data_IF_162365453112
#
_entry.id   IF_162365453112
#
_cell.length_a   1.000
_cell.length_b   1.000
_cell.length_c   1.000
_cell.angle_alpha   90.00
_cell.angle_beta   90.00
_cell.angle_gamma   90.00
#
_symmetry.space_group_name_H-M   'P 1'
#
loop_
_entity.id
_entity.type
_entity.pdbx_description
1 polymer ?
#
# COMPACT_ATOMS: atom_id res chain seq x y z
N UNK A 1 10.18 -5.70 22.70
CA UNK A 1 10.93 -6.52 21.16
C UNK A 1 10.45 -5.52 19.94
N UNK A 2 11.55 -4.98 18.96
CA UNK A 2 11.63 -4.50 18.10
C UNK A 2 10.97 -5.04 16.67
N UNK A 3 9.91 -4.53 16.24
CA UNK A 3 9.43 -5.35 15.59
C UNK A 3 10.37 -5.42 13.99
N UNK A 4 9.80 -6.80 13.64
CA UNK A 4 10.80 -7.53 12.25
C UNK A 4 9.81 -8.23 11.07
N UNK A 5 10.12 -8.24 10.25
CA UNK A 5 9.63 -9.12 9.10
C UNK A 5 9.18 -10.59 9.70
N UNK A 6 10.48 -10.91 10.68
CA UNK A 6 10.16 -12.11 11.37
C UNK A 6 8.94 -12.29 12.49
N UNK A 7 8.18 -11.12 13.01
CA UNK A 7 7.76 -10.80 14.04
C UNK A 7 6.29 -10.49 13.88
N UNK A 8 6.02 -9.49 13.14
CA UNK A 8 4.97 -8.42 12.63
C UNK A 8 4.93 -8.31 10.94
N UNK A 9 3.31 -8.53 10.89
CA UNK A 9 3.24 -8.66 8.90
C UNK A 9 3.43 -6.97 8.41
N UNK A 10 3.43 -7.13 7.08
CA UNK A 10 3.35 -5.98 6.35
C UNK A 10 1.56 -5.45 6.28
N UNK A 11 1.54 -4.46 6.53
CA UNK A 11 0.26 -4.33 6.05
C UNK A 11 0.04 -3.91 4.86
N UNK A 12 -1.00 -4.47 4.38
CA UNK A 12 -1.49 -3.95 2.85
C UNK A 12 -3.04 -3.68 2.74
N UNK A 13 -2.87 -2.21 2.64
CA UNK A 13 -4.31 -1.40 2.73
C UNK A 13 -4.56 -0.98 1.33
N UNK A 14 -6.07 -1.42 0.53
CA UNK A 14 -6.84 -0.76 -0.45
C UNK A 14 -7.98 -0.05 -0.15
N UNK A 15 -8.09 1.04 -1.13
CA UNK A 15 -9.25 1.90 -0.61
C UNK A 15 -10.49 1.67 -1.69
N UNK A 16 -11.38 2.86 -1.80
CA UNK A 16 -12.33 2.30 -2.46
C UNK A 16 -12.59 1.83 -3.62
N UNK A 17 -13.43 0.94 -3.84
CA UNK A 17 -14.00 0.31 -5.31
C UNK A 17 -12.81 -0.52 -5.78
N UNK A 18 -11.80 -1.19 -4.64
CA UNK A 18 -10.48 -2.03 -5.01
C UNK A 18 -11.56 -3.47 -5.09
N UNK A 19 -12.37 -3.40 -4.14
CA UNK A 19 -13.07 -4.69 -3.78
C UNK A 19 -13.88 -4.89 -5.23
N UNK A 20 -14.24 -4.17 -6.46
CA UNK A 20 -14.73 -4.34 -7.36
C UNK A 20 -13.67 -4.54 -8.66
N UNK A 21 -12.34 -4.79 -8.34
CA UNK A 21 -10.69 -5.14 -9.27
C UNK A 21 -11.22 -6.17 -10.14
N UNK A 22 -11.19 -6.24 -10.98
CA UNK A 22 -11.02 -7.43 -12.72
C UNK A 22 -13.09 -7.40 -13.06
N UNK A 23 -13.90 -6.60 -12.35
CA UNK A 23 -14.84 -6.48 -12.37
C UNK A 23 -15.29 -4.97 -12.97
N UNK A 24 -14.56 -4.20 -12.87
CA UNK A 24 -14.97 -2.73 -12.80
C UNK A 24 -13.78 -2.56 -14.24
N UNK A 25 -14.03 -1.65 -15.31
CA UNK A 25 -12.85 -0.92 -16.10
C UNK A 25 -11.93 -2.11 -16.32
N UNK A 26 -12.08 -3.09 -16.80
CA UNK A 26 -10.77 -3.94 -17.35
C UNK A 26 -9.47 -3.48 -18.13
N UNK A 27 -10.47 -2.71 -18.81
CA UNK A 27 -9.34 -2.10 -19.88
C UNK A 27 -7.96 -1.15 -19.23
N UNK A 28 -8.40 -0.39 -18.08
CA UNK A 28 -7.81 0.67 -17.49
C UNK A 28 -6.83 -0.35 -16.08
N UNK A 29 -8.02 -1.10 -15.29
CA UNK A 29 -7.21 -2.01 -14.28
C UNK A 29 -7.01 -3.60 -14.40
N UNK A 30 -7.21 -4.08 -15.71
CA UNK A 30 -6.91 -5.60 -16.13
C UNK A 30 -7.77 -6.33 -15.74
N UNK A 31 -7.44 -7.66 -15.60
CA UNK A 31 -9.14 -8.62 -15.35
C UNK A 31 -8.48 -9.15 -13.87
N UNK A 32 -7.22 -8.71 -13.10
CA UNK A 32 -7.03 -9.45 -11.41
C UNK A 32 -7.93 -8.94 -11.15
N UNK A 33 -8.19 -9.95 -9.93
CA UNK A 33 -9.13 -9.99 -9.25
C UNK A 33 -8.49 -9.63 -7.51
N UNK A 34 -8.83 -9.02 -7.10
CA UNK A 34 -8.01 -8.35 -5.29
C UNK A 34 -7.70 -9.56 -4.72
N UNK A 35 -8.40 -10.58 -4.96
CA UNK A 35 -8.21 -12.04 -4.11
C UNK A 35 -6.71 -12.47 -5.08
N UNK A 36 -6.50 -12.01 -5.80
CA UNK A 36 -5.41 -12.64 -7.51
C UNK A 36 -3.81 -11.53 -6.64
N UNK A 37 -4.25 -10.06 -6.39
CA UNK A 37 -3.57 -9.23 -5.58
C UNK A 37 -2.93 -9.43 -4.20
N UNK A 38 -3.89 -10.19 -3.32
CA UNK A 38 -3.72 -10.98 -2.32
C UNK A 38 -2.65 -11.98 -2.38
N UNK A 39 -3.07 -12.85 -3.33
CA UNK A 39 -2.05 -13.96 -3.83
C UNK A 39 -0.59 -13.74 -4.34
N UNK A 40 -0.36 -12.42 -4.99
CA UNK A 40 0.96 -11.65 -5.47
C UNK A 40 1.16 -11.23 -4.20
N UNK A 41 0.85 -10.40 -3.45
CA UNK A 41 1.66 -10.06 -1.67
C UNK A 41 2.27 -11.01 -0.97
N UNK A 42 1.17 -12.19 -0.91
CA UNK A 42 1.83 -13.35 0.14
C UNK A 42 3.45 -13.73 -0.48
N UNK A 43 3.26 -14.22 -1.44
CA UNK A 43 4.35 -14.71 -2.66
C UNK A 43 5.56 -13.47 -2.41
N UNK A 44 5.49 -12.66 -2.58
CA UNK A 44 6.53 -11.54 -2.10
C UNK A 44 6.67 -11.29 -1.06
N UNK A 45 5.87 -11.33 -0.03
CA UNK A 45 6.41 -11.38 1.80
C UNK A 45 7.44 -12.70 1.71
N UNK A 46 6.68 -13.59 1.16
CA UNK A 46 7.29 -14.95 1.72
C UNK A 46 8.90 -14.89 0.94
N UNK A 47 9.04 -14.35 0.39
CA UNK A 47 10.26 -14.17 -0.40
C UNK A 47 11.22 -13.83 0.68
N UNK A 48 11.23 -12.71 1.60
CA UNK A 48 11.43 -11.99 2.59
C UNK A 48 10.96 -12.72 4.11
N UNK A 49 10.90 -13.98 4.09
CA UNK A 49 9.94 -14.28 5.42
C UNK A 49 9.16 -13.49 6.39
N UNK A 50 8.60 -12.67 5.33
CA UNK A 50 7.56 -11.84 5.90
C UNK A 50 6.25 -12.42 5.36
N UNK A 51 5.66 -11.91 6.58
CA UNK A 51 3.81 -11.92 5.88
C UNK A 51 2.94 -10.99 5.46
N UNK A 52 1.37 -11.17 5.22
CA UNK A 52 0.82 -10.09 4.96
C UNK A 52 -0.79 -10.12 5.67
N UNK A 53 -0.60 -8.48 6.23
CA UNK A 53 -2.10 -8.61 6.69
C UNK A 53 -2.57 -7.36 5.70
N UNK A 54 -3.66 -8.33 4.79
CA UNK A 54 -4.06 -7.68 3.47
C UNK A 54 -5.54 -7.51 3.41
N UNK A 55 -5.99 -6.10 3.69
CA UNK A 55 -7.20 -5.62 3.88
C UNK A 55 -7.85 -4.64 3.21
N UNK A 56 -9.20 -4.10 2.93
CA UNK A 56 -9.65 -3.40 1.61
C UNK A 56 -10.87 -2.79 2.66
N UNK A 57 -11.18 -1.40 2.23
CA UNK A 57 -12.03 -0.86 2.76
C UNK A 57 -12.77 0.33 1.82
N UNK A 58 -13.92 0.90 1.86
CA UNK A 58 -14.78 1.78 1.04
C UNK A 58 -14.77 3.19 1.87
N UNK A 59 -14.41 2.99 3.27
CA UNK A 59 -14.53 3.63 4.09
C UNK A 59 -13.39 4.73 4.61
N UNK A 60 -13.31 6.04 4.69
CA UNK A 60 -11.71 6.35 4.56
C UNK A 60 -11.76 6.59 6.24
N UNK A 61 -13.01 6.87 7.29
CA UNK A 61 -12.37 6.32 8.63
C UNK A 61 -11.54 4.86 8.75
N UNK A 62 -12.12 3.57 8.39
CA UNK A 62 -11.59 2.24 8.64
C UNK A 62 -10.24 2.51 7.73
N UNK A 63 -9.82 3.18 7.21
CA UNK A 63 -8.41 3.12 6.74
C UNK A 63 -7.43 3.39 7.57
N UNK A 64 -8.10 4.71 7.83
CA UNK A 64 -7.18 5.54 9.41
C UNK A 64 -7.47 4.90 10.28
N UNK A 65 -8.31 4.41 10.84
CA UNK A 65 -7.92 3.34 11.89
C UNK A 65 -7.27 2.21 11.92
N UNK A 66 -7.11 1.67 10.80
CA UNK A 66 -5.93 0.57 10.16
C UNK A 66 -4.99 1.08 10.03
N UNK A 67 -4.56 2.14 9.90
CA UNK A 67 -3.13 2.68 9.68
C UNK A 67 -2.77 2.94 11.36
N UNK A 68 -3.82 3.43 12.38
CA UNK A 68 -3.60 3.25 13.83
C UNK A 68 -2.76 1.92 13.94
N UNK A 69 -3.27 1.16 13.56
CA UNK A 69 -3.39 -0.45 14.15
C UNK A 69 -1.74 -1.05 13.80
N UNK A 70 -1.75 -0.56 12.23
CA UNK A 70 -0.08 -0.51 11.91
C UNK A 70 0.79 -0.11 12.56
N UNK A 71 0.42 0.80 12.96
CA UNK A 71 1.33 2.26 13.71
C UNK A 71 1.96 0.88 15.32
N UNK A 72 1.09 -0.15 15.53
CA UNK A 72 1.22 -0.57 17.17
C UNK A 72 2.14 -2.03 16.42
N UNK A 73 1.19 -2.51 15.19
CA UNK A 73 1.46 -4.12 15.55
C UNK A 73 2.15 -4.39 14.39
N UNK A 74 2.51 -3.41 13.23
CA UNK A 74 3.18 -4.15 11.79
C UNK A 74 4.55 -3.33 11.82
N UNK A 75 5.03 -3.63 10.35
CA UNK A 75 6.90 -3.37 10.18
C UNK A 75 6.56 -2.51 9.16
N UNK A 76 5.44 -2.29 8.48
CA UNK A 76 5.17 -1.59 7.61
C UNK A 76 4.12 -1.34 6.63
N UNK A 77 3.62 -0.56 5.77
CA UNK A 77 2.69 -0.29 4.95
C UNK A 77 2.91 -0.47 3.31
N UNK A 78 2.18 -0.60 2.96
CA UNK A 78 1.34 -1.15 1.38
C UNK A 78 0.07 -0.08 1.07
N UNK A 79 0.40 0.69 0.67
CA UNK A 79 -0.93 1.34 0.50
C UNK A 79 -1.31 1.86 -1.40
N UNK A 80 -2.41 1.33 -1.41
CA UNK A 80 -3.46 2.21 -2.69
C UNK A 80 -4.75 2.61 -1.93
N UNK A 81 -4.14 3.75 -1.93
CA UNK A 81 -5.36 4.63 -1.58
C UNK A 81 -6.28 5.04 -2.78
N UNK A 82 -6.53 4.43 -3.80
CA UNK A 82 -7.30 4.63 -5.06
C UNK A 82 -7.56 5.91 -5.03
N UNK A 83 -9.22 6.47 -4.93
CA UNK A 83 -9.57 7.78 -5.28
C UNK A 83 -9.08 8.97 -3.80
N UNK A 84 -9.23 8.00 -3.11
CA UNK A 84 -8.05 8.88 -1.72
C UNK A 84 -7.22 9.50 -1.75
N UNK A 85 -6.28 8.92 -2.14
CA UNK A 85 -5.12 9.47 -3.03
C UNK A 85 -5.04 11.25 -3.07
N UNK A 86 -6.43 11.56 -3.63
CA UNK A 86 -6.60 12.68 -4.12
C UNK A 86 -7.37 13.93 -3.53
N UNK A 87 -7.92 13.54 -2.80
CA UNK A 87 -8.37 13.94 -1.62
C UNK A 87 -8.62 13.73 0.04
N UNK A 88 -7.83 13.03 0.22
CA UNK A 88 -7.73 12.45 1.81
C UNK A 88 -6.55 13.07 2.34
N UNK A 89 -6.16 14.03 2.65
CA UNK A 89 -5.72 14.80 4.01
C UNK A 89 -5.34 14.00 5.68
N UNK A 90 -6.96 13.31 5.73
CA UNK A 90 -7.00 12.48 6.85
C UNK A 90 -6.06 11.27 7.13
N UNK A 91 -6.25 10.41 5.20
CA UNK A 91 -4.94 9.40 5.05
C UNK A 91 -3.63 9.73 5.38
N UNK A 92 -3.34 11.29 5.23
CA UNK A 92 -1.76 11.62 5.20
C UNK A 92 -1.61 12.02 6.37
N UNK A 93 -2.06 12.65 7.05
CA UNK A 93 -2.15 12.27 8.50
C UNK A 93 -1.92 11.45 9.40
N UNK A 94 -2.91 10.45 9.03
CA UNK A 94 -2.81 9.09 9.85
C UNK A 94 -1.07 8.60 9.34
N UNK A 95 -1.10 8.56 8.11
CA UNK A 95 0.64 7.97 7.80
C UNK A 95 1.54 8.82 8.42
N UNK A 96 1.33 10.18 8.93
CA UNK A 96 2.14 10.88 9.37
C UNK A 96 2.47 10.48 10.47
N UNK A 97 1.95 9.60 11.58
CA UNK A 97 1.59 9.41 12.88
C UNK A 97 2.82 8.36 13.27
N UNK A 98 2.93 7.41 11.93
CA UNK A 98 3.66 5.85 11.86
C UNK A 98 5.57 6.16 11.64
N UNK A 99 6.46 7.02 12.58
CA UNK A 99 6.92 7.61 12.82
C UNK A 99 8.42 6.08 12.59
N UNK A 100 9.06 6.27 11.61
CA UNK A 100 10.05 5.52 11.33
C UNK A 100 9.77 4.34 10.83
N UNK A 101 8.33 4.19 10.24
CA UNK A 101 7.82 2.76 9.94
C UNK A 101 7.93 3.01 7.97
N UNK A 102 8.48 2.10 7.61
CA UNK A 102 8.38 2.23 5.90
C UNK A 102 7.36 2.40 5.48
N UNK A 103 6.55 3.07 4.41
CA UNK A 103 5.21 3.25 3.30
C UNK A 103 5.54 3.54 2.51
N UNK A 104 4.91 2.67 1.69
CA UNK A 104 5.42 2.72 -0.51
C UNK A 104 3.77 2.79 -0.54
N UNK A 105 3.71 3.57 -1.35
CA UNK A 105 2.48 3.87 -2.31
C UNK A 105 2.21 2.96 -3.18
N UNK A 106 1.13 2.69 -3.90
CA UNK A 106 0.86 1.31 -5.11
C UNK A 106 -0.29 1.87 -5.85
N UNK A 107 0.15 2.30 -7.05
CA UNK A 107 -1.37 2.96 -7.96
C UNK A 107 -1.07 1.84 -9.40
N UNK A 108 -2.47 0.75 -8.99
CA UNK A 108 -2.07 0.23 -10.56
C UNK A 108 -1.91 0.63 -12.05
N UNK A 109 -2.73 1.78 -12.24
CA UNK A 109 -2.48 2.45 -13.56
C UNK A 109 -1.61 3.69 -13.54
N UNK A 110 -1.22 4.15 -14.32
CA UNK A 110 -0.18 5.04 -14.39
C UNK A 110 -1.58 6.76 -13.90
N UNK A 111 -1.36 6.98 -13.38
CA UNK A 111 -2.17 8.10 -12.68
C UNK A 111 -1.96 9.53 -13.61
N UNK A 112 -0.48 9.80 -14.17
CA UNK A 112 0.11 10.67 -14.70
C UNK A 112 -0.45 10.78 -16.11
N UNK A 113 -1.16 9.75 -16.77
CA UNK A 113 -1.94 9.45 -17.87
C UNK A 113 -3.21 9.06 -17.97
N UNK A 114 -3.95 9.98 -16.43
CA UNK A 114 -5.28 10.10 -16.56
C UNK A 114 -5.48 11.54 -16.12
N UNK A 115 -7.14 11.99 -15.59
CA UNK A 115 -7.25 12.89 -15.34
C UNK A 115 -6.35 14.05 -14.50
N UNK A 116 -6.39 15.42 -14.71
CA UNK A 116 -5.15 16.02 -14.21
C UNK A 116 -5.18 15.46 -12.61
N UNK A 117 -6.51 15.69 -12.16
CA UNK A 117 -6.72 15.79 -10.61
C UNK A 117 -6.20 14.10 -10.23
N UNK A 118 -6.25 13.23 -11.01
CA UNK A 118 -5.48 12.36 -10.13
C UNK A 118 -3.87 12.61 -10.45
N UNK A 119 -3.36 13.56 -10.83
CA UNK A 119 -1.90 13.33 -10.78
C UNK A 119 -1.03 13.82 -9.58
N UNK A 120 -1.85 14.36 -8.55
CA UNK A 120 -1.28 14.90 -7.42
C UNK A 120 -2.13 13.56 -6.13
N UNK A 121 -0.90 13.41 -5.42
CA UNK A 121 -1.54 12.55 -3.89
C UNK A 121 -1.13 12.86 -2.54
N UNK A 122 -1.85 12.85 -1.99
CA UNK A 122 -1.33 13.12 -0.61
C UNK A 122 -1.04 12.39 0.29
N UNK A 123 -0.99 11.31 -0.42
CA UNK A 123 0.09 10.07 0.38
C UNK A 123 1.32 10.42 0.08
N UNK A 124 1.54 10.31 -1.31
CA UNK A 124 3.02 10.55 -1.23
C UNK A 124 3.87 11.60 -0.84
N UNK A 125 3.13 12.81 0.00
CA UNK A 125 4.31 13.74 0.74
C UNK A 125 4.47 12.38 2.22
N UNK A 126 3.60 11.78 2.07
CA UNK A 126 4.24 10.64 3.22
C UNK A 126 5.05 9.93 2.79
N UNK A 127 5.00 8.88 1.56
CA UNK A 127 5.14 7.24 1.11
C UNK A 127 7.07 7.95 1.33
N UNK A 128 7.83 6.39 1.46
CA UNK A 128 9.00 6.56 1.67
C UNK A 128 9.17 6.31 -0.57
N UNK A 129 8.16 5.55 -0.70
CA UNK A 129 8.63 5.44 -2.75
C UNK A 129 7.17 5.07 -2.96
N UNK A 130 6.82 5.68 -4.25
CA UNK A 130 5.74 5.67 -4.85
C UNK A 130 6.20 4.85 -6.49
N UNK A 131 4.57 3.44 -6.45
CA UNK A 131 5.13 3.08 -7.58
C UNK A 131 3.37 3.23 -8.31
N UNK A 132 3.83 3.57 -9.40
CA UNK A 132 2.75 3.52 -10.26
C UNK A 132 2.26 3.56 -11.74
N UNK A 133 1.81 2.42 -12.75
CA UNK A 133 1.70 2.34 -13.60
C UNK A 133 2.17 1.00 -14.21
N UNK A 134 2.12 0.32 -12.97
CA UNK A 134 2.62 -0.90 -13.27
C UNK A 134 1.82 -2.41 -13.18
N UNK A 135 0.61 -2.05 -13.42
CA UNK A 135 -0.22 -3.24 -13.27
C UNK A 135 -0.30 -3.63 -11.77
N UNK A 136 -1.13 -4.66 -11.19
CA UNK A 136 -0.98 -4.94 -10.26
C UNK A 136 0.57 -5.72 -9.94
N UNK A 137 1.72 -6.16 -10.91
CA UNK A 137 2.57 -6.49 -10.13
C UNK A 137 3.20 -4.93 -9.45
N UNK A 138 3.00 -3.94 -9.54
CA UNK A 138 3.27 -2.97 -8.81
C UNK A 138 2.92 -3.31 -6.84
N UNK A 139 2.05 -3.89 -6.66
CA UNK A 139 2.07 -4.44 -5.16
C UNK A 139 3.41 -5.42 -4.54
N UNK A 140 3.70 -6.14 -5.84
CA UNK A 140 4.59 -7.19 -5.27
C UNK A 140 6.09 -5.99 -5.06
N UNK A 141 6.44 -5.51 -5.95
CA UNK A 141 7.45 -4.44 -5.86
C UNK A 141 7.32 -2.98 -4.60
N UNK A 142 5.90 -2.85 -4.32
CA UNK A 142 5.64 -2.25 -3.06
C UNK A 142 6.24 -3.40 -1.43
N UNK A 143 5.59 -4.49 -1.94
CA UNK A 143 6.44 -5.35 -0.56
C UNK A 143 7.71 -5.68 -0.41
N UNK A 144 7.70 -5.42 -1.70
CA UNK A 144 10.15 -5.85 -1.93
C UNK A 144 10.53 -4.39 -1.01
N UNK A 145 9.97 -3.44 -1.43
CA UNK A 145 10.55 -2.30 -0.98
C UNK A 145 9.95 -2.02 0.60
N UNK A 146 9.15 -2.69 0.91
CA UNK A 146 8.72 -1.89 2.48
C UNK A 146 9.68 -3.66 3.23
N UNK A 147 10.02 -4.43 2.94
CA UNK A 147 10.71 -5.44 3.54
C UNK A 147 11.73 -5.63 2.71
N UNK A 148 12.54 -4.26 2.30
CA UNK A 148 14.16 -4.09 2.04
C UNK A 148 14.16 -2.71 3.31
N UNK A 149 13.20 -1.82 3.28
CA UNK A 149 13.66 -0.86 4.34
C UNK A 149 13.42 -1.31 5.94
N UNK A 150 12.70 -2.58 6.25
CA UNK A 150 12.35 -3.09 7.22
C UNK A 150 13.33 -3.69 7.59
N UNK A 151 14.37 -4.38 6.34
CA UNK A 151 15.61 -5.13 6.92
C UNK A 151 16.47 -4.77 8.22
N UNK A 152 17.38 -4.83 9.24
CA UNK A 152 18.23 -4.86 10.03
C UNK A 152 19.29 -4.15 9.13
N UNK A 153 19.31 -3.11 9.84
CA UNK A 153 20.71 -2.88 9.14
C UNK A 153 20.35 -1.48 7.92
N UNK A 154 18.61 -1.20 7.03
CA UNK A 154 19.20 -0.61 6.41
C UNK A 154 19.21 0.86 6.57
N UNK A 155 19.96 1.75 5.75
CA UNK A 155 19.58 3.21 6.50
C UNK A 155 18.47 3.68 5.06
N UNK A 156 17.86 4.24 6.09
CA UNK A 156 16.91 5.39 5.10
C UNK A 156 17.18 6.49 4.70
N UNK A 157 17.31 6.56 3.23
CA UNK A 157 17.83 7.15 2.37
C UNK A 157 17.32 8.78 2.63
#
# INVERSE_FOLDING_TARGET
MPRTLANAPIMVLNGPNLNLLGKRQPEIYGRDTLADVEALCVKAATAHGATVDFRQSNHEGELVDWIHEARENHVGIVINPAAYSHTSVAILDALNTCDGMPVVEVHISNIHQREEFRHHSYVSLRADGVIAGCGVQGYAFGVERVAALAAPGTAQA
#
